data_IF_498144934507
#
_entry.id   IF_498144934507
#
_cell.length_a   1.000
_cell.length_b   1.000
_cell.length_c   1.000
_cell.angle_alpha   90.00
_cell.angle_beta   90.00
_cell.angle_gamma   90.00
#
_symmetry.space_group_name_H-M   'P 1'
#
loop_
_entity.id
_entity.type
_entity.pdbx_description
1 polymer ?
#
# COMPACT_ATOMS: atom_id res chain seq x y z
N UNK A 1 4.42 5.56 25.92
CA UNK A 1 5.45 5.46 25.99
C UNK A 1 6.46 4.54 26.05
N UNK A 2 6.13 3.41 26.64
CA UNK A 2 7.04 2.57 27.25
C UNK A 2 6.88 1.20 25.67
N UNK A 3 5.81 0.96 24.91
CA UNK A 3 5.35 0.49 23.89
C UNK A 3 6.55 0.58 23.04
N UNK A 4 6.90 1.64 22.53
CA UNK A 4 7.55 2.03 21.60
C UNK A 4 9.06 2.44 21.98
N UNK A 5 9.82 1.84 22.90
CA UNK A 5 11.53 1.63 23.56
C UNK A 5 11.59 -0.07 23.45
N UNK A 6 10.70 -1.27 23.55
CA UNK A 6 10.96 -2.19 23.26
C UNK A 6 11.07 -2.76 22.05
N UNK A 7 10.26 -1.97 21.11
CA UNK A 7 10.42 -2.41 19.87
C UNK A 7 11.52 -1.87 18.92
N UNK A 8 12.16 -1.22 19.42
CA UNK A 8 13.42 -0.69 18.91
C UNK A 8 14.62 -1.63 19.33
N UNK A 9 14.64 -1.83 20.32
CA UNK A 9 15.96 -2.79 20.61
C UNK A 9 16.40 -4.40 20.49
N UNK A 10 14.98 -4.66 20.25
CA UNK A 10 14.70 -6.31 20.05
C UNK A 10 14.79 -6.67 18.40
N UNK A 11 15.80 -7.89 17.87
CA UNK A 11 15.68 -8.17 16.81
C UNK A 11 14.64 -9.13 16.69
N UNK A 12 13.04 -8.78 16.10
CA UNK A 12 11.98 -9.29 15.80
C UNK A 12 11.08 -9.25 17.62
N UNK A 13 10.84 -8.36 17.67
CA UNK A 13 10.07 -8.42 19.20
C UNK A 13 8.54 -10.00 19.42
N UNK A 14 8.99 -10.59 20.22
CA UNK A 14 8.62 -12.38 20.28
C UNK A 14 7.12 -12.13 19.75
N UNK A 15 5.99 -10.83 19.68
CA UNK A 15 4.88 -10.62 19.52
C UNK A 15 4.74 -10.47 17.84
N UNK A 16 6.42 -10.44 16.96
CA UNK A 16 5.82 -10.51 15.57
C UNK A 16 6.40 -11.86 15.19
N UNK A 17 6.85 -12.51 15.62
CA UNK A 17 7.55 -13.82 15.37
C UNK A 17 6.03 -15.14 16.02
N UNK A 18 5.42 -14.80 16.73
CA UNK A 18 4.27 -15.49 17.33
C UNK A 18 3.08 -15.18 15.97
N UNK A 19 2.81 -14.10 15.68
CA UNK A 19 1.95 -13.63 14.48
C UNK A 19 2.82 -13.55 13.44
N UNK A 20 3.71 -13.65 12.85
CA UNK A 20 4.35 -14.28 11.89
C UNK A 20 4.60 -16.18 11.20
N UNK A 21 4.27 -16.73 12.47
CA UNK A 21 3.92 -17.78 12.40
C UNK A 21 2.49 -18.24 11.63
N UNK A 22 1.72 -17.48 12.62
CA UNK A 22 -0.07 -17.79 12.43
C UNK A 22 -0.60 -17.31 11.41
N UNK A 23 0.02 -15.97 10.51
CA UNK A 23 -0.19 -15.12 9.49
C UNK A 23 0.69 -15.54 7.93
N UNK A 24 0.42 -16.33 6.99
CA UNK A 24 1.00 -16.30 5.95
C UNK A 24 0.77 -15.58 4.70
N UNK A 25 -0.60 -15.11 4.74
CA UNK A 25 -0.94 -14.54 3.22
C UNK A 25 -1.15 -13.45 4.08
N UNK A 26 -1.07 -12.07 3.69
CA UNK A 26 -1.30 -10.85 3.83
C UNK A 26 -1.87 -10.28 2.46
N UNK A 27 -3.10 -9.27 2.98
CA UNK A 27 -4.05 -8.60 1.84
C UNK A 27 -4.35 -7.23 2.44
N UNK A 28 -3.86 -6.71 1.74
CA UNK A 28 -4.18 -4.63 2.50
C UNK A 28 -4.51 -3.90 0.89
N UNK A 29 -6.17 -3.77 1.33
CA UNK A 29 -6.85 -3.02 0.26
C UNK A 29 -6.40 -1.47 0.92
N UNK A 30 -6.70 -0.84 -0.11
CA UNK A 30 -6.90 0.77 0.49
C UNK A 30 -5.64 1.07 0.94
N UNK A 31 -4.32 0.42 0.38
CA UNK A 31 -3.27 1.21 0.53
C UNK A 31 -2.27 2.33 0.22
N UNK A 32 -2.73 3.39 -0.35
CA UNK A 32 -3.14 4.73 -0.11
C UNK A 32 -3.11 5.89 0.77
N UNK A 33 -3.88 4.75 1.65
CA UNK A 33 -4.27 5.67 3.17
C UNK A 33 -3.69 5.44 4.04
N UNK A 34 -2.39 3.97 4.00
CA UNK A 34 -1.56 3.30 4.93
C UNK A 34 -0.53 4.80 5.71
N UNK A 35 -0.83 4.78 6.77
CA UNK A 35 0.37 5.74 7.00
C UNK A 35 1.69 4.58 7.50
N UNK A 36 2.92 5.63 7.29
CA UNK A 36 4.41 4.97 6.63
C UNK A 36 4.46 4.49 8.59
N UNK A 37 4.02 5.01 9.97
CA UNK A 37 4.21 4.13 11.01
C UNK A 37 3.59 2.41 11.35
N UNK A 38 1.62 2.58 10.32
CA UNK A 38 1.17 1.22 10.10
C UNK A 38 1.95 0.15 9.19
N UNK A 39 2.69 0.88 8.06
CA UNK A 39 3.18 0.41 7.23
C UNK A 39 4.76 -0.50 7.75
N UNK A 40 5.22 0.53 8.18
CA UNK A 40 6.61 -0.16 9.05
C UNK A 40 6.52 -0.90 10.02
N UNK A 41 5.19 -0.63 10.38
CA UNK A 41 5.09 -1.91 11.49
C UNK A 41 4.63 -3.74 11.14
N UNK A 42 4.21 -3.27 9.78
CA UNK A 42 4.03 -4.45 9.56
C UNK A 42 4.94 -5.27 8.67
N UNK A 43 6.10 -4.61 8.04
CA UNK A 43 7.38 -4.94 6.96
C UNK A 43 7.78 -6.04 7.68
N UNK A 44 8.20 -5.83 8.95
CA UNK A 44 8.80 -6.92 9.68
C UNK A 44 8.07 -8.73 9.41
N UNK A 45 6.39 -8.27 9.97
CA UNK A 45 5.90 -9.31 9.90
C UNK A 45 6.13 -10.34 8.38
N UNK A 46 5.78 -9.41 7.42
CA UNK A 46 5.68 -9.53 6.23
C UNK A 46 6.38 -10.02 5.74
N UNK A 47 7.89 -9.63 5.79
CA UNK A 47 8.80 -9.82 5.78
C UNK A 47 9.76 -11.47 6.07
N UNK A 48 8.89 -12.23 7.10
CA UNK A 48 9.28 -13.59 8.03
C UNK A 48 8.39 -13.89 7.23
N UNK A 49 6.75 -13.35 6.53
CA UNK A 49 6.01 -14.49 6.02
C UNK A 49 6.58 -14.79 4.77
N UNK A 50 6.97 -14.08 3.51
CA UNK A 50 7.73 -14.08 2.21
C UNK A 50 9.11 -15.00 2.40
N UNK A 51 9.80 -14.89 3.53
CA UNK A 51 11.15 -15.58 3.44
C UNK A 51 11.01 -17.05 4.22
N UNK A 52 10.01 -17.06 5.16
CA UNK A 52 9.83 -18.71 5.70
C UNK A 52 9.60 -20.11 4.44
N UNK A 53 10.12 -20.74 4.16
CA UNK A 53 9.88 -21.70 3.67
C UNK A 53 8.68 -22.82 4.32
N UNK A 54 7.52 -22.77 4.36
CA UNK A 54 6.62 -23.94 4.87
C UNK A 54 6.96 -25.27 4.40
N UNK A 55 6.49 -26.24 5.09
CA UNK A 55 6.58 -27.33 4.68
C UNK A 55 6.16 -28.19 3.72
N UNK A 56 5.20 -27.32 3.37
CA UNK A 56 4.94 -27.32 1.85
C UNK A 56 5.42 -26.79 0.50
N UNK A 57 6.37 -26.40 0.31
CA UNK A 57 7.00 -25.33 -0.69
C UNK A 57 6.24 -23.73 -0.82
N UNK A 58 5.08 -24.11 0.13
CA UNK A 58 4.30 -23.17 -0.54
C UNK A 58 5.15 -21.60 0.75
N UNK A 59 5.35 -20.39 -0.47
CA UNK A 59 5.85 -19.21 0.54
C UNK A 59 4.52 -18.74 1.27
N UNK A 60 4.68 -17.64 1.65
CA UNK A 60 3.62 -16.32 2.15
C UNK A 60 3.43 -15.95 1.31
N UNK A 61 2.83 -15.04 1.31
CA UNK A 61 2.14 -13.96 -0.15
C UNK A 61 2.01 -13.02 0.27
N UNK A 62 2.02 -11.17 -0.05
CA UNK A 62 1.35 -9.93 -0.12
C UNK A 62 0.74 -9.47 -1.30
N UNK A 63 -0.49 -8.80 -0.96
CA UNK A 63 -0.92 -8.23 -2.02
C UNK A 63 -1.46 -7.42 -1.40
N UNK A 64 -1.25 -6.04 -2.30
CA UNK A 64 -1.21 -4.96 -1.93
C UNK A 64 -2.05 -3.98 -2.87
N UNK A 65 -3.60 -3.44 -2.24
CA UNK A 65 -4.03 -3.04 -3.29
C UNK A 65 -4.62 -1.46 -3.04
N UNK A 66 -4.57 -0.77 -4.38
CA UNK A 66 -5.26 0.65 -4.03
C UNK A 66 -5.10 1.44 -5.17
N UNK A 67 -5.15 2.51 -4.73
CA UNK A 67 -5.61 3.73 -5.95
C UNK A 67 -4.78 4.72 -5.50
N UNK A 68 -3.71 5.46 -6.01
CA UNK A 68 -2.85 6.62 -5.53
C UNK A 68 -3.81 7.86 -5.55
N UNK A 69 -4.80 7.75 -6.83
CA UNK A 69 -5.53 8.91 -7.18
C UNK A 69 -6.74 9.50 -5.91
N UNK A 70 -6.62 8.27 -5.25
CA UNK A 70 -8.05 7.76 -4.41
C UNK A 70 -7.32 8.23 -2.81
N UNK A 71 -5.96 8.73 -2.60
CA UNK A 71 -5.76 9.11 -1.30
C UNK A 71 -5.86 10.32 -0.95
N UNK A 72 -7.28 10.44 0.43
CA UNK A 72 -7.51 10.98 0.81
C UNK A 72 -7.22 11.46 2.26
N UNK A 73 -6.87 10.66 2.63
CA UNK A 73 -6.57 10.55 4.50
C UNK A 73 -4.91 10.95 4.77
N UNK A 74 -4.14 11.95 4.57
CA UNK A 74 -3.37 12.63 4.51
C UNK A 74 -2.98 13.19 5.91
N UNK A 75 -4.18 14.06 6.36
CA UNK A 75 -4.13 14.49 7.47
C UNK A 75 -4.36 13.74 8.76
N UNK A 76 -4.29 12.20 8.31
CA UNK A 76 -4.40 11.17 9.01
C UNK A 76 -2.88 10.30 9.46
N UNK A 77 -1.76 10.88 8.47
CA UNK A 77 -1.10 10.33 7.98
C UNK A 77 -1.05 9.48 6.82
N UNK A 78 -1.48 9.19 6.50
CA UNK A 78 -1.91 7.87 5.24
C UNK A 78 -0.53 8.95 4.33
N UNK A 79 0.42 8.04 3.45
CA UNK A 79 1.09 8.43 2.38
C UNK A 79 1.21 7.93 1.49
N UNK A 80 0.50 8.08 0.42
CA UNK A 80 0.66 7.77 -1.12
C UNK A 80 2.07 7.58 -2.03
N UNK A 81 2.82 8.27 -1.55
CA UNK A 81 4.26 8.22 -1.89
C UNK A 81 4.73 6.64 -1.59
N UNK A 82 4.28 6.24 -0.12
CA UNK A 82 4.69 4.13 -0.02
C UNK A 82 4.10 3.80 -1.42
N UNK A 83 2.89 4.05 -1.50
CA UNK A 83 2.20 2.99 -2.76
C UNK A 83 2.82 3.40 -3.94
N UNK A 84 3.36 4.38 -4.44
CA UNK A 84 3.87 4.91 -5.50
C UNK A 84 5.43 4.59 -5.54
N UNK A 85 6.49 4.51 -4.50
CA UNK A 85 7.63 4.15 -4.26
C UNK A 85 7.50 2.67 -4.69
N UNK A 86 6.76 1.62 -4.08
CA UNK A 86 6.41 0.23 -4.07
C UNK A 86 6.32 -0.18 -5.65
N UNK A 87 5.41 0.33 -6.75
CA UNK A 87 5.49 0.46 -7.92
C UNK A 87 6.75 1.22 -8.57
N UNK A 88 7.70 1.83 -8.16
CA UNK A 88 8.89 2.05 -8.75
C UNK A 88 9.94 1.07 -8.86
N UNK A 89 9.80 -0.33 -8.18
CA UNK A 89 10.54 -1.34 -7.69
C UNK A 89 11.18 -0.90 -6.17
N UNK A 90 10.95 -0.09 -5.48
CA UNK A 90 11.55 0.18 -4.45
C UNK A 90 10.57 -0.93 -3.16
N UNK A 91 11.18 -1.83 -3.65
CA UNK A 91 10.22 -2.75 -2.50
C UNK A 91 11.48 -2.74 -1.12
N UNK A 92 10.59 -3.02 0.20
CA UNK A 92 11.75 -3.27 1.27
C UNK A 92 11.77 -4.82 1.37
N UNK A 93 11.45 -5.29 0.70
CA UNK A 93 11.39 -7.03 0.52
C UNK A 93 12.28 -7.19 -0.39
N UNK A 94 13.15 -8.46 -0.48
CA UNK A 94 13.76 -8.96 -1.20
C UNK A 94 13.58 -9.61 -3.16
N UNK A 95 12.13 -10.02 -2.18
CA UNK A 95 11.35 -10.62 -3.86
C UNK A 95 10.54 -8.88 -4.46
N UNK A 96 10.89 -9.39 -5.77
CA UNK A 96 10.67 -8.08 -6.84
C UNK A 96 8.95 -8.43 -6.66
N UNK A 97 8.19 -7.74 -6.80
CA UNK A 97 6.56 -7.31 -6.78
C UNK A 97 6.40 -7.60 -8.32
N UNK A 98 5.49 -7.93 -8.79
CA UNK A 98 4.79 -8.28 -9.46
C UNK A 98 3.63 -7.04 -9.67
N UNK A 99 3.38 -6.05 -11.08
CA UNK A 99 2.55 -4.99 -10.45
C UNK A 99 1.56 -5.21 -11.60
N UNK A 100 0.13 -5.52 -11.54
CA UNK A 100 -0.93 -5.50 -12.06
C UNK A 100 -1.60 -4.41 -12.17
N UNK A 101 -2.58 -4.12 -12.87
CA UNK A 101 -3.27 -3.15 -13.40
C UNK A 101 -4.75 -3.56 -13.60
N UNK A 102 -5.67 -3.28 -12.81
CA UNK A 102 -7.56 -3.29 -13.38
C UNK A 102 -7.91 -2.18 -14.09
N UNK A 103 -8.06 -2.37 -15.45
CA UNK A 103 -8.24 -1.75 -16.53
C UNK A 103 -10.06 -1.94 -16.50
N UNK A 104 -10.74 -2.85 -15.89
CA UNK A 104 -12.05 -2.87 -16.08
C UNK A 104 -12.61 -2.06 -14.98
N UNK A 105 -13.81 -1.09 -15.00
CA UNK A 105 -14.73 -1.15 -14.24
C UNK A 105 -16.17 -1.79 -14.31
N UNK A 106 -16.49 -2.60 -12.90
CA UNK A 106 -17.58 -3.56 -12.84
C UNK A 106 -18.46 -2.73 -12.01
N UNK A 107 -18.29 -1.75 -11.31
CA UNK A 107 -19.02 -1.07 -10.26
C UNK A 107 -19.68 0.08 -10.70
N UNK A 108 -19.46 0.61 -11.70
CA UNK A 108 -20.20 2.12 -12.39
C UNK A 108 -20.80 1.56 -13.41
N UNK A 109 -22.10 2.50 -14.30
CA UNK A 109 -22.42 2.49 -15.44
C UNK A 109 -21.59 3.50 -16.32
N UNK A 110 -21.38 3.24 -17.49
CA UNK A 110 -20.66 3.58 -18.19
C UNK A 110 -20.89 5.29 -18.17
N UNK A 111 -22.38 5.92 -18.38
CA UNK A 111 -22.45 7.70 -17.82
C UNK A 111 -21.75 7.74 -17.00
N UNK A 112 -21.80 7.39 -15.95
CA UNK A 112 -20.92 7.61 -14.63
C UNK A 112 -19.45 7.77 -15.04
N UNK A 113 -18.93 6.68 -15.61
CA UNK A 113 -17.49 7.12 -15.84
C UNK A 113 -17.11 8.15 -17.25
N UNK A 114 -17.89 7.85 -17.37
CA UNK A 114 -17.62 8.95 -18.84
C UNK A 114 -18.19 10.58 -18.25
N UNK A 115 -18.68 10.69 -17.37
CA UNK A 115 -19.19 12.18 -16.58
C UNK A 115 -18.21 12.73 -15.89
N UNK A 116 -17.61 11.56 -15.02
CA UNK A 116 -16.38 11.99 -14.26
C UNK A 116 -15.31 12.06 -15.02
N UNK A 117 -15.01 11.42 -15.80
CA UNK A 117 -13.79 11.26 -16.64
C UNK A 117 -13.66 13.05 -17.21
N UNK A 118 -14.73 13.08 -18.02
CA UNK A 118 -15.19 14.01 -18.96
C UNK A 118 -14.76 15.68 -17.75
N UNK A 119 -15.30 15.16 -16.64
CA UNK A 119 -15.31 16.63 -15.60
C UNK A 119 -13.83 16.94 -15.05
N UNK A 120 -13.28 15.28 -14.48
CA UNK A 120 -11.57 15.88 -14.15
C UNK A 120 -11.13 16.59 -15.30
N UNK A 121 -10.90 15.71 -16.44
CA UNK A 121 -10.14 16.02 -17.71
C UNK A 121 -10.65 18.20 -17.54
N UNK A 122 -11.27 18.01 -17.67
CA UNK A 122 -11.93 19.74 -18.01
C UNK A 122 -11.29 20.61 -16.69
N UNK A 123 -11.49 19.83 -15.56
CA UNK A 123 -11.07 20.66 -13.98
C UNK A 123 -9.21 20.49 -14.06
N UNK A 124 -9.01 19.90 -14.34
CA UNK A 124 -6.95 19.89 -14.25
C UNK A 124 -6.60 20.77 -15.51
N UNK A 125 -7.02 21.03 -16.56
CA UNK A 125 -6.99 21.68 -17.61
C UNK A 125 -6.95 23.11 -16.70
N UNK A 126 -8.50 23.19 -16.22
CA UNK A 126 -9.00 24.96 -15.43
C UNK A 126 -7.77 25.11 -14.81
N UNK A 127 -7.48 24.22 -13.88
CA UNK A 127 -6.35 24.13 -12.53
C UNK A 127 -5.25 24.70 -13.12
N UNK A 128 -4.70 24.15 -14.17
CA UNK A 128 -3.18 24.01 -14.82
C UNK A 128 -3.27 25.30 -15.49
N UNK A 129 -4.35 26.20 -15.92
CA UNK A 129 -3.90 27.19 -16.41
C UNK A 129 -3.63 28.40 -15.50
N UNK A 130 -4.70 28.11 -13.89
CA UNK A 130 -4.58 29.33 -13.15
C UNK A 130 -2.96 29.34 -12.97
N UNK A 131 -2.56 27.83 -12.13
CA UNK A 131 -0.81 27.78 -11.54
C UNK A 131 -0.53 28.12 -12.52
N UNK A 132 -0.18 28.62 -13.79
CA UNK A 132 0.72 28.72 -14.85
C UNK A 132 0.39 30.11 -15.02
N UNK A 133 -0.47 31.25 -14.46
CA UNK A 133 -0.72 32.43 -14.66
C UNK A 133 -0.68 33.20 -12.83
N UNK A 134 -0.22 32.34 -11.97
CA UNK A 134 0.63 32.59 -10.60
C UNK A 134 1.52 32.63 -10.83
#
# INVERSE_FOLDING_TARGET
MLFRSIIKDQPAPYIFERLGERYKHYFIDEFQDTSILQWNNLIPLISNSLETEYKSDLRGSLYLVGDPKQAIYRWRGGDVNQFINLNLKNSPFQINPEIRSLNINFRSKNEIVKFNSDFFKKSSTFLYKIKKNS
#
